data_IF_887226284282
#
_entry.id   IF_887226284282
#
_cell.length_a   1.000
_cell.length_b   1.000
_cell.length_c   1.000
_cell.angle_alpha   90.00
_cell.angle_beta   90.00
_cell.angle_gamma   90.00
#
_symmetry.space_group_name_H-M   'P 1'
#
loop_
_entity.id
_entity.type
_entity.pdbx_description
1 polymer ?
#
# COMPACT_ATOMS: atom_id res chain seq x y z
N UNK A 1 -40.95 13.32 -11.80
CA UNK A 1 -40.57 14.21 -10.57
C UNK A 1 -40.09 12.44 -9.30
N UNK A 2 -41.01 11.63 -9.46
CA UNK A 2 -40.62 10.22 -8.30
C UNK A 2 -39.74 9.91 -8.68
N UNK A 3 -39.59 9.57 -10.27
CA UNK A 3 -38.57 8.68 -10.88
C UNK A 3 -37.07 9.09 -10.62
N UNK A 4 -36.66 10.35 -10.57
CA UNK A 4 -35.30 11.54 -10.33
C UNK A 4 -35.47 11.36 -8.61
N UNK A 5 -36.33 11.19 -7.97
CA UNK A 5 -36.56 11.35 -6.57
C UNK A 5 -35.60 10.06 -6.33
N UNK A 6 -36.13 9.12 -6.45
CA UNK A 6 -35.55 7.94 -6.17
C UNK A 6 -34.45 7.54 -6.76
N UNK A 7 -33.74 8.12 -8.06
CA UNK A 7 -32.34 7.76 -8.46
C UNK A 7 -31.57 8.56 -7.95
N UNK A 8 -31.67 9.38 -7.47
CA UNK A 8 -31.28 10.92 -6.48
C UNK A 8 -30.67 10.07 -5.18
N UNK A 9 -31.74 9.08 -4.78
CA UNK A 9 -31.55 8.46 -3.23
C UNK A 9 -30.46 7.14 -3.38
N UNK A 10 -30.63 6.94 -4.73
CA UNK A 10 -29.92 5.58 -5.13
C UNK A 10 -28.41 5.89 -5.14
N UNK A 11 -28.09 7.09 -5.95
CA UNK A 11 -26.90 7.85 -5.92
C UNK A 11 -26.73 8.01 -4.94
N UNK A 12 -27.39 8.49 -4.08
CA UNK A 12 -26.09 9.44 -2.33
C UNK A 12 -26.25 8.33 -1.39
N UNK A 13 -27.61 7.09 -1.35
CA UNK A 13 -27.51 6.00 -0.30
C UNK A 13 -26.56 4.62 -0.98
N UNK A 14 -26.23 4.33 -2.51
CA UNK A 14 -25.91 3.10 -2.66
C UNK A 14 -24.58 3.38 -3.12
N UNK A 15 -24.61 4.49 -3.84
CA UNK A 15 -23.43 5.08 -5.01
C UNK A 15 -22.60 5.59 -4.34
N UNK A 16 -22.87 6.56 -3.08
CA UNK A 16 -21.75 7.43 -2.03
C UNK A 16 -21.40 8.71 -2.75
N UNK A 17 -22.02 9.17 -3.95
CA UNK A 17 -21.86 10.56 -4.75
C UNK A 17 -22.23 11.54 -3.48
N UNK A 18 -21.77 12.40 -3.71
CA UNK A 18 -21.74 13.92 -2.87
C UNK A 18 -21.77 15.06 -3.47
N UNK A 19 -21.01 15.07 -5.02
CA UNK A 19 -20.72 16.31 -5.53
C UNK A 19 -22.69 16.59 -6.24
N UNK A 20 -22.96 17.86 -5.90
CA UNK A 20 -24.05 18.42 -6.87
C UNK A 20 -23.96 18.17 -7.98
N UNK A 21 -22.69 18.69 -9.37
CA UNK A 21 -22.59 18.64 -10.39
C UNK A 21 -22.71 17.14 -11.32
N UNK A 22 -22.07 16.13 -10.02
CA UNK A 22 -22.80 14.50 -10.35
C UNK A 22 -23.87 14.27 -10.73
N UNK A 23 -24.83 14.64 -9.26
CA UNK A 23 -26.05 14.33 -9.34
C UNK A 23 -26.78 14.85 -11.11
N UNK A 24 -26.45 16.46 -11.38
CA UNK A 24 -26.84 16.98 -12.58
C UNK A 24 -26.79 16.80 -13.31
N UNK A 25 -25.17 16.21 -13.74
CA UNK A 25 -24.89 15.22 -15.23
C UNK A 25 -25.71 13.67 -14.89
N UNK A 26 -25.53 13.40 -13.91
CA UNK A 26 -26.48 11.71 -14.29
C UNK A 26 -27.89 11.89 -14.38
N UNK A 27 -28.35 12.74 -13.83
CA UNK A 27 -30.24 13.00 -13.87
C UNK A 27 -30.58 14.02 -14.69
N UNK A 28 -29.23 14.42 -15.73
CA UNK A 28 -29.79 15.21 -16.75
C UNK A 28 -30.72 16.38 -16.53
N UNK A 29 -30.17 17.28 -15.57
CA UNK A 29 -31.08 18.46 -15.04
C UNK A 29 -30.21 19.38 -14.52
N UNK A 30 -30.72 20.20 -14.17
CA UNK A 30 -29.55 21.71 -13.60
C UNK A 30 -29.43 21.36 -11.93
N UNK A 31 -28.17 21.96 -12.08
CA UNK A 31 -27.77 21.76 -10.39
C UNK A 31 -28.48 22.60 -9.79
N UNK A 32 -29.35 23.60 -9.70
CA UNK A 32 -30.28 24.64 -9.11
C UNK A 32 -31.52 23.19 -8.69
N UNK A 33 -31.48 22.39 -9.67
CA UNK A 33 -33.34 21.80 -9.92
C UNK A 33 -32.92 20.29 -8.51
N UNK A 34 -30.94 19.94 -8.71
CA UNK A 34 -31.22 19.27 -7.93
C UNK A 34 -30.99 19.37 -6.55
N UNK A 35 -30.85 20.48 -6.62
CA UNK A 35 -30.37 21.23 -5.04
C UNK A 35 -32.10 21.24 -4.38
N UNK A 36 -33.03 21.79 -5.27
CA UNK A 36 -34.79 21.89 -4.99
C UNK A 36 -34.89 20.74 -4.66
N UNK A 37 -34.35 19.83 -5.61
CA UNK A 37 -35.17 17.80 -4.96
C UNK A 37 -34.23 17.19 -3.74
N UNK A 38 -33.08 17.76 -3.56
CA UNK A 38 -32.59 17.64 -1.90
C UNK A 38 -32.69 18.38 -1.07
N UNK A 39 -33.43 19.26 -1.29
CA UNK A 39 -34.13 20.03 -0.02
C UNK A 39 -36.00 19.49 0.06
N UNK A 40 -36.28 18.96 -0.93
CA UNK A 40 -37.20 19.06 -0.75
C UNK A 40 -37.31 17.27 -0.05
N UNK A 41 -36.37 16.39 -0.25
CA UNK A 41 -36.06 14.60 0.37
C UNK A 41 -35.60 15.07 1.67
N UNK A 42 -35.07 16.01 2.08
CA UNK A 42 -34.85 16.22 3.54
C UNK A 42 -36.11 16.79 4.39
N UNK A 43 -37.05 17.52 3.46
CA UNK A 43 -38.42 18.13 4.02
C UNK A 43 -39.22 16.55 4.06
N UNK A 44 -39.21 15.93 3.39
CA UNK A 44 -39.80 14.32 3.40
C UNK A 44 -39.66 13.11 3.95
N UNK A 45 -38.21 13.73 4.70
CA UNK A 45 -37.36 12.99 6.12
C UNK A 45 -36.35 11.43 4.66
N UNK A 46 -36.50 11.69 3.97
CA UNK A 46 -35.99 10.72 3.22
C UNK A 46 -34.52 10.66 2.87
N UNK A 47 -34.19 11.87 2.83
CA UNK A 47 -32.51 11.80 3.05
C UNK A 47 -32.66 12.89 4.45
N UNK A 48 -30.86 12.40 4.80
CA UNK A 48 -30.58 13.27 6.00
C UNK A 48 -29.44 13.39 5.91
N UNK A 49 -28.75 14.51 5.64
CA UNK A 49 -27.58 15.33 5.36
C UNK A 49 -27.59 17.29 5.22
N UNK A 50 -26.71 17.30 4.74
CA UNK A 50 -26.37 18.73 5.02
C UNK A 50 -25.65 19.07 3.69
N UNK A 51 -26.32 19.99 3.08
CA UNK A 51 -25.57 20.99 1.90
C UNK A 51 -24.33 22.00 2.47
N UNK A 52 -23.39 22.46 1.28
CA UNK A 52 -22.65 22.83 1.67
C UNK A 52 -23.01 24.23 1.35
N UNK A 53 -22.23 25.46 1.75
CA UNK A 53 -22.76 26.44 2.50
C UNK A 53 -22.15 27.32 0.49
N UNK A 54 -21.30 26.53 -0.39
CA UNK A 54 -21.24 26.61 -1.60
C UNK A 54 -22.43 26.35 -2.75
N UNK A 55 -23.30 25.36 -1.74
CA UNK A 55 -24.14 24.82 -2.94
C UNK A 55 -23.47 23.55 -3.83
N UNK A 56 -22.53 23.52 -3.90
CA UNK A 56 -21.47 22.19 -4.20
C UNK A 56 -21.76 20.71 -4.22
N UNK A 57 -21.75 20.81 -2.34
CA UNK A 57 -21.72 18.97 -2.44
C UNK A 57 -23.01 18.99 -1.30
N UNK A 58 -23.32 17.88 -1.52
CA UNK A 58 -24.19 16.47 -0.07
C UNK A 58 -23.28 16.11 0.57
N UNK A 59 -23.63 16.35 1.67
CA UNK A 59 -23.23 15.59 2.58
C UNK A 59 -24.49 15.01 3.84
N UNK A 60 -24.34 13.73 3.84
CA UNK A 60 -25.03 12.98 4.77
C UNK A 60 -24.86 12.52 5.97
N UNK A 61 -25.41 12.90 6.28
CA UNK A 61 -25.46 12.88 8.19
C UNK A 61 -25.76 11.65 8.84
N UNK A 62 -25.95 10.53 8.68
CA UNK A 62 -26.21 9.19 8.40
C UNK A 62 -24.97 8.38 7.87
N UNK A 63 -23.74 9.22 8.72
CA UNK A 63 -22.40 8.21 8.42
C UNK A 63 -22.54 6.91 9.26
N UNK A 64 -23.28 6.08 8.77
CA UNK A 64 -23.37 4.12 9.74
C UNK A 64 -21.59 3.74 9.40
N UNK A 65 -20.97 4.63 10.14
CA UNK A 65 -19.86 3.43 10.13
C UNK A 65 -20.19 2.62 9.77
N UNK A 66 -19.69 2.10 8.65
CA UNK A 66 -20.26 0.19 8.49
C UNK A 66 -19.57 -0.55 9.75
N UNK A 67 -20.79 -1.02 10.52
CA UNK A 67 -20.90 -2.21 11.12
C UNK A 67 -20.52 -3.75 10.14
N UNK A 68 -19.48 -3.65 9.71
CA UNK A 68 -18.45 -4.38 8.69
C UNK A 68 -18.11 -5.01 9.77
N UNK A 69 -18.22 -6.12 10.03
CA UNK A 69 -17.23 -7.13 11.08
C UNK A 69 -16.24 -6.51 11.33
N UNK A 70 -15.73 -5.58 12.81
CA UNK A 70 -13.75 -5.41 12.64
C UNK A 70 -13.45 -6.68 12.24
N UNK A 71 -13.15 -7.50 11.09
CA UNK A 71 -11.90 -7.67 10.83
C UNK A 71 -10.80 -7.59 11.60
N UNK A 72 -10.92 -7.82 12.85
CA UNK A 72 -9.61 -7.75 13.21
C UNK A 72 -8.32 -8.04 12.57
N UNK A 73 -8.00 -6.47 12.24
CA UNK A 73 -7.19 -6.47 11.06
C UNK A 73 -5.96 -6.69 12.00
N UNK A 74 -5.48 -7.73 11.33
CA UNK A 74 -3.80 -8.32 11.56
C UNK A 74 -3.46 -7.57 11.12
N UNK A 75 -2.72 -6.70 11.79
CA UNK A 75 -1.52 -5.45 11.63
C UNK A 75 -0.52 -6.36 10.63
N UNK A 76 -0.71 -6.85 10.48
CA UNK A 76 0.59 -7.68 9.64
C UNK A 76 0.45 -6.39 8.27
N UNK A 77 1.61 -5.47 8.57
CA UNK A 77 2.65 -4.99 7.53
C UNK A 77 1.45 -5.47 6.15
N UNK A 78 1.18 -4.71 5.25
CA UNK A 78 0.75 -5.43 3.73
C UNK A 78 2.05 -6.05 3.47
N UNK A 79 1.71 -7.03 2.31
CA UNK A 79 2.92 -7.84 2.15
C UNK A 79 3.98 -7.23 1.25
N UNK A 80 3.53 -6.08 0.51
CA UNK A 80 4.51 -5.38 -0.04
C UNK A 80 5.62 -4.06 0.40
N UNK A 81 5.26 -4.32 1.71
CA UNK A 81 6.59 -4.01 2.86
C UNK A 81 6.99 -4.82 3.54
N UNK A 82 7.06 -6.05 3.13
CA UNK A 82 7.77 -7.32 3.71
C UNK A 82 9.48 -7.68 2.70
N UNK A 83 10.13 -6.84 3.16
CA UNK A 83 11.45 -6.85 2.70
C UNK A 83 11.99 -8.60 2.72
N UNK A 84 12.06 -8.96 1.66
CA UNK A 84 12.41 -10.41 1.74
C UNK A 84 14.14 -10.27 1.59
N UNK A 85 14.55 -10.15 3.19
CA UNK A 85 16.29 -10.29 3.12
C UNK A 85 17.07 -11.84 2.76
N UNK A 86 15.97 -12.92 2.57
CA UNK A 86 16.97 -14.07 2.48
C UNK A 86 17.77 -14.14 1.16
N UNK A 87 17.28 -13.08 -0.12
CA UNK A 87 18.99 -13.39 -1.09
C UNK A 87 19.69 -12.56 -0.31
N UNK A 88 19.82 -11.50 0.37
CA UNK A 88 21.20 -10.78 1.20
C UNK A 88 21.61 -11.93 1.88
N UNK A 89 20.91 -12.58 2.76
CA UNK A 89 21.34 -13.41 3.64
C UNK A 89 22.28 -14.25 3.09
N UNK A 90 21.43 -15.32 2.17
CA UNK A 90 21.79 -16.54 1.52
C UNK A 90 22.93 -16.19 0.89
N UNK A 91 23.03 -14.76 -0.09
CA UNK A 91 24.50 -14.35 -0.36
C UNK A 91 25.40 -13.98 0.32
N UNK A 92 25.56 -13.51 1.51
CA UNK A 92 26.55 -13.72 2.55
C UNK A 92 27.16 -14.94 3.38
N UNK A 93 26.06 -15.81 3.32
CA UNK A 93 26.30 -17.32 3.90
C UNK A 93 27.25 -17.90 3.31
N UNK A 94 27.18 -17.77 1.57
CA UNK A 94 27.63 -18.46 0.28
C UNK A 94 29.32 -18.06 0.39
N UNK A 95 29.28 -16.46 0.51
CA UNK A 95 30.49 -15.65 0.69
C UNK A 95 31.19 -16.06 1.86
N UNK A 96 30.80 -16.55 2.92
CA UNK A 96 31.72 -16.81 4.28
C UNK A 96 31.87 -18.11 4.12
N UNK A 97 30.77 -19.50 3.53
CA UNK A 97 31.43 -20.52 3.04
C UNK A 97 32.91 -20.97 1.93
N UNK A 98 32.99 -19.92 1.15
CA UNK A 98 33.90 -19.04 0.43
C UNK A 98 35.32 -19.15 0.94
N UNK A 99 35.27 -18.08 2.40
CA UNK A 99 36.07 -17.81 2.85
C UNK A 99 36.83 -18.92 3.38
N UNK A 100 35.85 -19.68 3.71
CA UNK A 100 36.06 -20.49 4.95
C UNK A 100 37.01 -21.66 4.30
N UNK A 101 36.97 -21.87 3.12
CA UNK A 101 37.00 -22.93 2.21
C UNK A 101 38.76 -22.23 1.60
N UNK A 102 38.74 -20.81 1.46
CA UNK A 102 40.39 -20.51 1.24
C UNK A 102 40.89 -20.50 2.21
N UNK A 103 40.60 -20.10 3.76
CA UNK A 103 41.28 -19.99 4.76
C UNK A 103 42.12 -21.23 4.80
N UNK A 104 41.10 -22.32 4.33
CA UNK A 104 41.33 -23.83 5.00
C UNK A 104 42.27 -24.32 4.09
N UNK A 105 42.13 -23.51 2.51
CA UNK A 105 43.01 -24.20 1.85
C UNK A 105 44.42 -23.47 1.98
N UNK A 106 44.75 -22.12 2.84
CA UNK A 106 45.66 -21.41 3.07
C UNK A 106 46.74 -22.06 4.57
N UNK A 107 46.06 -23.07 5.27
CA UNK A 107 46.22 -23.57 6.32
C UNK A 107 47.33 -24.53 6.42
N UNK A 108 46.76 -25.53 5.23
CA UNK A 108 47.48 -26.68 4.40
C UNK A 108 48.14 -26.66 3.04
N UNK A 109 48.40 -25.11 2.81
CA UNK A 109 49.39 -24.68 1.55
C UNK A 109 50.84 -25.28 1.64
N UNK A 110 51.19 -26.11 1.09
CA UNK A 110 52.97 -26.18 0.96
C UNK A 110 53.73 -25.43 -0.02
N UNK A 111 53.71 -24.51 -0.89
CA UNK A 111 54.10 -23.70 -2.02
C UNK A 111 53.12 -22.45 -1.86
N UNK A 112 54.08 -21.48 -2.32
CA UNK A 112 53.39 -19.90 -2.86
C UNK A 112 52.21 -20.21 -3.86
N UNK A 113 51.99 -20.54 -4.55
CA UNK A 113 51.56 -21.13 -6.26
C UNK A 113 49.56 -21.41 -4.94
N UNK A 114 50.37 -22.33 -3.83
CA UNK A 114 48.79 -22.87 -3.49
C UNK A 114 48.21 -21.61 -2.29
N UNK A 115 49.12 -20.74 -1.68
CA UNK A 115 48.69 -19.64 -0.97
C UNK A 115 48.59 -18.43 -2.05
N UNK A 116 49.07 -18.18 -3.04
CA UNK A 116 48.63 -16.91 -4.09
C UNK A 116 46.96 -17.81 -4.20
N UNK A 117 46.57 -19.02 -4.54
CA UNK A 117 45.36 -19.47 -5.19
C UNK A 117 44.32 -19.08 -4.09
N UNK A 118 44.78 -19.53 -2.93
CA UNK A 118 43.91 -19.36 -1.31
C UNK A 118 43.32 -17.85 -1.28
N UNK A 119 44.62 -17.29 -1.47
CA UNK A 119 44.37 -15.53 -1.43
C UNK A 119 43.55 -14.98 -2.04
N UNK A 120 43.30 -15.41 -3.31
CA UNK A 120 42.01 -15.23 -4.59
C UNK A 120 40.83 -15.71 -4.41
N UNK A 121 40.76 -16.57 -3.51
CA UNK A 121 39.42 -17.38 -2.71
C UNK A 121 39.14 -16.49 -1.75
N UNK A 122 40.07 -16.17 -0.65
CA UNK A 122 39.21 -15.42 0.18
C UNK A 122 39.24 -14.20 -0.20
N UNK A 123 39.52 -13.62 -1.19
CA UNK A 123 39.22 -11.96 -1.72
C UNK A 123 37.81 -12.31 -2.44
N UNK A 124 37.97 -13.05 -3.44
CA UNK A 124 36.32 -13.75 -3.68
C UNK A 124 35.78 -13.38 -3.10
N UNK A 125 35.29 -14.20 -1.54
CA UNK A 125 34.32 -14.85 -0.56
C UNK A 125 34.00 -13.81 -0.07
N UNK A 126 35.23 -12.72 0.03
CA UNK A 126 35.27 -11.01 0.77
C UNK A 126 34.11 -10.19 -0.12
N UNK A 127 33.94 -10.15 -1.15
CA UNK A 127 33.57 -9.43 -2.48
C UNK A 127 31.99 -9.93 -2.37
N UNK A 128 32.26 -11.40 -2.58
CA UNK A 128 30.41 -11.87 -2.26
C UNK A 128 30.14 -11.34 -0.72
N UNK A 129 30.21 -11.60 0.39
CA UNK A 129 30.15 -11.73 1.71
C UNK A 129 29.80 -10.13 1.72
N UNK A 130 30.83 -9.34 1.25
CA UNK A 130 29.94 -7.61 0.97
C UNK A 130 28.86 -7.19 0.48
N UNK A 131 29.06 -7.87 -0.79
CA UNK A 131 27.77 -7.87 -1.83
C UNK A 131 25.99 -8.07 -1.31
N UNK A 132 26.09 -9.41 -0.79
CA UNK A 132 25.41 -9.75 0.08
C UNK A 132 24.75 -8.76 1.24
N UNK A 133 25.86 -8.00 2.18
CA UNK A 133 25.66 -7.21 3.39
C UNK A 133 25.14 -6.17 2.59
N UNK A 134 25.17 -5.34 1.59
CA UNK A 134 25.28 -4.47 1.18
C UNK A 134 23.55 -4.50 0.83
N UNK A 135 23.45 -5.92 -0.31
CA UNK A 135 21.67 -5.71 -0.46
C UNK A 135 20.87 -5.58 1.01
N UNK A 136 21.66 -6.24 2.03
CA UNK A 136 20.71 -6.29 3.45
C UNK A 136 21.15 -4.76 3.62
N UNK A 137 21.99 -3.79 3.80
CA UNK A 137 21.79 -2.74 4.03
C UNK A 137 21.08 -1.54 3.56
N UNK A 138 20.75 -1.61 2.78
CA UNK A 138 20.06 -1.19 1.61
C UNK A 138 18.14 -1.08 2.26
N UNK A 139 18.12 -1.69 3.45
CA UNK A 139 16.89 -1.20 4.29
C UNK A 139 16.69 0.01 4.69
N UNK A 140 15.69 1.08 4.08
CA UNK A 140 15.27 1.98 4.81
C UNK A 140 14.86 1.79 5.97
N UNK A 141 15.32 2.12 7.50
CA UNK A 141 14.34 1.84 8.74
C UNK A 141 13.53 2.95 8.85
N UNK A 142 12.00 2.38 8.98
CA UNK A 142 11.30 2.71 9.21
C UNK A 142 11.40 4.04 10.12
N UNK A 143 11.02 5.40 9.90
CA UNK A 143 11.21 6.31 10.40
C UNK A 143 9.58 6.94 11.01
#
# INVERSE_FOLDING_TARGET
>A
MSEKKDELIDLVMIQNVSGIQIFADRLKITSEEVIELINELLEEGKLKGSLTEDGTRFFRSEIKLSEAPTIARDDDQPGFMEFNSRPGIVTSIVGLVIIAGGLLVNAYALDTVEQNFAAVLIFIGMMITLAGLYFLSQHKTPS
#
